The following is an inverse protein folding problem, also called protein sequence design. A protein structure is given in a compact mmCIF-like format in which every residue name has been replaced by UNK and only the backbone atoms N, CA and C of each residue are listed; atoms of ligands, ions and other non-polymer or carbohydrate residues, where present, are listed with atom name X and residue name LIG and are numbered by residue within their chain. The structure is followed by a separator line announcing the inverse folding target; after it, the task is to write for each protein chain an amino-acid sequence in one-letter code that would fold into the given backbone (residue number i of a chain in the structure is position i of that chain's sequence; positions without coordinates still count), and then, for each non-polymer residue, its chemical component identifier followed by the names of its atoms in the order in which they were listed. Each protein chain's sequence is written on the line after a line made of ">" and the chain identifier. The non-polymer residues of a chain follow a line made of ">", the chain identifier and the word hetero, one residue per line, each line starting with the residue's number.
data_IF_476520804449
#
_entry.id   IF_476520804449
#
_cell.length_a   1.000
_cell.length_b   1.000
_cell.length_c   1.000
_cell.angle_alpha   90.00
_cell.angle_beta   90.00
_cell.angle_gamma   90.00
#
_symmetry.space_group_name_H-M   'P 1'
#
loop_
_entity.id
_entity.type
_entity.pdbx_description
1 polymer ?
#
# COMPACT_ATOMS: atom_id res chain seq x y z
N UNK A 1 -1.86 -9.94 -8.92
CA UNK A 1 -3.13 -10.55 -8.19
C UNK A 1 -3.77 -9.70 -9.34
N UNK A 2 -4.96 -10.42 -9.95
CA UNK A 2 -5.99 -9.81 -10.87
C UNK A 2 -7.43 -10.19 -10.24
N UNK A 3 -8.17 -8.95 -9.61
CA UNK A 3 -9.56 -9.46 -9.28
C UNK A 3 -10.09 -9.69 -10.26
N UNK A 4 -11.15 -10.41 -10.77
CA UNK A 4 -12.50 -10.46 -11.47
C UNK A 4 -13.38 -9.35 -11.15
N UNK A 5 -14.12 -9.13 -12.42
CA UNK A 5 -14.82 -7.99 -12.24
C UNK A 5 -15.74 -7.83 -10.87
N UNK A 6 -16.24 -6.99 -10.16
CA UNK A 6 -16.69 -6.98 -8.94
C UNK A 6 -16.24 -7.34 -7.97
N UNK A 7 -15.12 -8.10 -7.89
CA UNK A 7 -14.13 -8.32 -7.04
C UNK A 7 -12.91 -7.04 -6.73
N UNK A 8 -12.53 -7.40 -5.21
CA UNK A 8 -11.57 -5.91 -5.06
C UNK A 8 -10.46 -7.09 -3.65
N UNK A 9 -9.25 -6.66 -3.48
CA UNK A 9 -8.35 -6.83 -2.65
C UNK A 9 -8.01 -5.86 -2.09
N UNK A 10 -7.38 -5.43 -1.01
CA UNK A 10 -7.27 -4.82 -0.05
C UNK A 10 -5.28 -4.16 -0.53
N UNK A 11 -5.60 -2.42 0.25
CA UNK A 11 -4.72 -1.77 0.08
C UNK A 11 -3.83 -2.50 2.10
N UNK A 12 -3.05 -1.41 2.49
CA UNK A 12 -2.21 -2.13 3.67
C UNK A 12 -3.05 -1.74 4.53
N UNK A 13 -3.40 -0.11 4.55
CA UNK A 13 -4.68 0.03 5.63
C UNK A 13 -5.82 -0.25 4.66
N UNK A 14 -6.66 -1.05 5.26
CA UNK A 14 -7.67 -1.34 4.01
C UNK A 14 -9.13 -0.74 4.39
N UNK A 15 -8.85 0.76 5.10
CA UNK A 15 -9.81 1.30 5.63
C UNK A 15 -11.15 0.91 6.39
N UNK A 16 -12.52 1.33 6.15
CA UNK A 16 -12.96 0.68 7.34
C UNK A 16 -13.99 -0.55 7.08
N UNK A 17 -13.36 -1.39 6.11
CA UNK A 17 -13.79 -2.51 6.18
C UNK A 17 -12.25 -3.16 5.33
N UNK A 18 -11.90 -5.09 5.43
CA UNK A 18 -10.93 -5.59 4.60
C UNK A 18 -9.29 -6.10 5.89
N UNK A 19 -8.63 -6.35 5.41
CA UNK A 19 -7.38 -6.54 6.27
C UNK A 19 -6.39 -6.71 5.24
N UNK A 20 -5.00 -6.49 5.36
CA UNK A 20 -3.75 -6.38 5.05
C UNK A 20 -3.67 -7.78 4.88
N UNK A 21 -3.25 -8.51 3.20
CA UNK A 21 -2.19 -9.52 2.77
C UNK A 21 -0.90 -9.78 3.74
N UNK A 22 -1.23 -10.95 4.22
CA UNK A 22 -0.28 -11.44 5.49
C UNK A 22 0.46 -12.46 4.55
N UNK A 23 1.80 -12.55 4.42
CA UNK A 23 2.92 -13.55 3.57
C UNK A 23 3.80 -14.35 5.09
N UNK A 24 3.75 -15.44 4.79
CA UNK A 24 4.20 -16.39 5.51
C UNK A 24 5.72 -17.17 4.91
N UNK A 25 6.99 -16.62 5.26
CA UNK A 25 7.86 -16.77 4.12
C UNK A 25 8.41 -17.84 4.81
N UNK A 26 8.99 -18.79 3.78
CA UNK A 26 10.06 -20.12 4.06
C UNK A 26 11.27 -19.37 2.62
N UNK A 27 12.24 -19.35 3.35
CA UNK A 27 13.58 -18.22 2.39
C UNK A 27 14.56 -19.57 2.97
N UNK A 28 15.91 -19.22 2.26
CA UNK A 28 17.00 -19.92 2.71
C UNK A 28 17.41 -19.17 3.25
N UNK A 29 18.56 -20.05 4.35
CA UNK A 29 18.96 -19.45 5.98
C UNK A 29 19.80 -17.91 5.13
N UNK A 30 19.77 -17.29 5.45
CA UNK A 30 20.08 -15.70 6.12
C UNK A 30 19.87 -15.05 4.38
N UNK A 31 18.63 -15.34 4.20
CA UNK A 31 17.60 -14.85 3.00
C UNK A 31 16.56 -13.67 3.72
N UNK A 32 16.34 -12.85 3.86
CA UNK A 32 15.25 -12.20 4.32
C UNK A 32 14.41 -11.19 3.31
N UNK A 33 12.62 -11.34 3.67
CA UNK A 33 12.56 -10.56 2.75
C UNK A 33 11.49 -8.95 3.74
N UNK A 34 11.85 -8.12 2.71
CA UNK A 34 10.74 -6.95 3.28
C UNK A 34 9.25 -6.91 3.48
N UNK A 35 8.78 -5.69 4.43
CA UNK A 35 7.44 -6.02 4.21
C UNK A 35 6.81 -5.75 2.61
N UNK A 36 5.86 -6.16 2.35
CA UNK A 36 4.98 -5.87 1.43
C UNK A 36 5.03 -4.12 0.99
N UNK A 37 5.07 -4.01 -0.04
CA UNK A 37 5.47 -2.91 -0.84
C UNK A 37 3.78 -2.37 -1.54
N UNK A 38 3.22 -1.93 -0.68
CA UNK A 38 2.16 -1.49 -1.78
C UNK A 38 1.96 -0.06 -2.66
N UNK A 39 1.30 -0.68 -3.87
CA UNK A 39 1.42 0.72 -5.08
C UNK A 39 -0.27 1.52 -4.02
N UNK A 40 -0.20 2.61 -4.89
CA UNK A 40 -1.05 3.61 -4.18
C UNK A 40 -2.46 3.25 -4.46
N UNK A 41 -3.83 2.72 -3.56
CA UNK A 41 -4.80 2.40 -3.63
C UNK A 41 -6.00 3.29 -4.24
N UNK A 42 -7.42 2.49 -4.82
CA UNK A 42 -8.32 3.18 -5.10
C UNK A 42 -8.48 3.19 -4.11
N UNK A 43 -9.93 4.20 -3.77
CA UNK A 43 -11.12 4.78 -3.01
C UNK A 43 -12.31 4.03 -2.96
N UNK A 44 -12.97 3.11 -2.34
CA UNK A 44 -14.40 2.21 -2.80
C UNK A 44 -15.19 2.85 -1.58
N UNK A 45 -16.48 3.44 -1.78
CA UNK A 45 -17.71 3.78 -0.93
C UNK A 45 -18.37 3.10 -0.93
N UNK A 46 -18.57 1.75 -0.08
CA UNK A 46 -19.79 0.77 -0.30
C UNK A 46 -20.46 1.25 1.05
N UNK A 47 -22.00 1.39 1.18
CA UNK A 47 -22.94 1.59 2.34
C UNK A 47 -22.28 2.92 3.16
N UNK A 48 -21.35 3.52 2.78
CA UNK A 48 -21.16 4.71 3.75
C UNK A 48 -19.86 3.91 4.26
N UNK A 49 -18.92 3.07 3.77
CA UNK A 49 -17.90 2.68 4.45
C UNK A 49 -16.80 2.65 3.35
N UNK A 50 -15.52 3.19 3.65
CA UNK A 50 -14.92 3.71 2.74
C UNK A 50 -13.70 2.62 2.73
N UNK A 51 -13.16 2.06 1.85
CA UNK A 51 -12.38 0.98 1.37
C UNK A 51 -11.23 1.83 0.57
N UNK A 52 -9.37 1.15 0.94
CA UNK A 52 -8.60 1.69 -0.27
C UNK A 52 -8.45 0.49 -0.86
N UNK A 53 -8.88 0.11 -1.88
CA UNK A 53 -9.05 -1.31 -2.47
C UNK A 53 -8.44 -0.99 -3.87
N UNK A 54 -8.16 -2.65 -4.08
CA UNK A 54 -7.52 -2.96 -5.74
C UNK A 54 -8.97 -3.86 -6.60
N UNK A 55 -9.52 -2.62 -7.57
CA UNK A 55 -10.13 -3.49 -8.21
C UNK A 55 -9.76 -4.03 -9.75
N UNK A 56 -8.70 -3.94 -9.83
CA UNK A 56 -8.08 -4.25 -11.18
C UNK A 56 -6.79 -4.80 -10.33
N UNK A 57 -6.26 -5.06 -12.03
CA UNK A 57 -4.69 -5.84 -11.27
C UNK A 57 -3.75 -5.07 -11.01
N UNK A 58 -2.84 -5.58 -9.89
CA UNK A 58 -2.05 -5.15 -9.15
C UNK A 58 -1.09 -6.21 -8.74
N UNK A 59 -0.02 -5.65 -8.43
CA UNK A 59 1.17 -6.23 -7.10
C UNK A 59 1.75 -5.78 -6.38
N UNK A 60 2.09 -6.67 -5.20
CA UNK A 60 2.43 -6.34 -4.06
C UNK A 60 4.21 -6.59 -4.23
N UNK A 61 4.74 -5.83 -4.05
CA UNK A 61 6.55 -5.85 -4.43
C UNK A 61 6.92 -5.87 -2.67
N UNK A 62 8.07 -6.91 -3.23
CA UNK A 62 8.64 -7.46 -2.14
C UNK A 62 10.38 -7.40 -2.53
N UNK A 63 10.94 -6.97 -1.36
CA UNK A 63 12.74 -6.68 -1.88
C UNK A 63 13.28 -8.06 -1.10
N UNK A 64 13.80 -8.99 -1.54
CA UNK A 64 14.52 -9.96 -0.61
C UNK A 64 15.88 -9.52 -0.53
N UNK A 65 16.13 -9.06 0.82
CA UNK A 65 18.24 -8.98 1.16
C UNK A 65 18.82 -10.77 0.64
N UNK A 66 19.67 -10.50 0.13
CA UNK A 66 20.36 -11.83 -0.52
C UNK A 66 22.01 -11.60 0.14
N UNK A 67 22.50 -12.73 0.77
CA UNK A 67 23.68 -13.02 1.13
C UNK A 67 24.64 -12.63 0.20
N UNK A 68 25.76 -12.08 0.74
CA UNK A 68 26.83 -11.44 -0.50
C UNK A 68 28.02 -12.28 -0.49
N UNK A 69 28.50 -12.79 -1.79
CA UNK A 69 29.64 -13.76 -1.72
C UNK A 69 28.83 -15.14 -2.27
N UNK A 70 27.85 -15.46 -2.92
CA UNK A 70 26.86 -16.85 -3.07
C UNK A 70 28.00 -16.81 -4.62
N UNK A 71 27.94 -17.92 -4.93
CA UNK A 71 28.76 -18.36 -5.57
C UNK A 71 27.24 -18.60 -7.04
N UNK A 72 27.87 -17.59 -8.41
CA UNK A 72 26.70 -17.63 -9.68
C UNK A 72 26.54 -19.53 -9.50
N UNK A 73 25.22 -19.35 -10.42
CA UNK A 73 24.47 -20.35 -10.23
C UNK A 73 23.67 -21.11 -9.30
N UNK A 74 24.92 -20.54 -7.66
CA UNK A 74 23.56 -20.95 -6.03
C UNK A 74 22.06 -20.80 -6.57
N UNK A 75 21.43 -21.86 -6.63
CA UNK A 75 20.03 -21.77 -6.51
C UNK A 75 19.07 -21.16 -4.80
N UNK A 76 18.15 -20.44 -5.12
CA UNK A 76 17.70 -19.83 -4.09
C UNK A 76 16.12 -19.95 -3.71
N UNK A 77 15.41 -21.39 -3.77
CA UNK A 77 14.48 -21.60 -3.62
C UNK A 77 13.35 -20.62 -2.86
N UNK A 78 12.15 -19.62 -2.73
CA UNK A 78 11.50 -18.42 -2.34
C UNK A 78 10.28 -19.43 -2.83
N UNK A 79 9.83 -19.54 -1.09
CA UNK A 79 8.27 -20.08 -0.96
C UNK A 79 7.92 -18.59 -0.15
N UNK A 80 6.29 -18.98 -0.40
CA UNK A 80 5.30 -18.24 0.79
C UNK A 80 4.10 -18.79 0.69
N UNK A 81 3.82 -18.74 1.88
CA UNK A 81 2.27 -18.72 2.24
C UNK A 81 1.62 -17.30 2.10
N UNK A 82 0.62 -17.09 1.03
CA UNK A 82 0.05 -15.88 0.80
C UNK A 82 -1.54 -15.78 1.68
N UNK A 83 -1.99 -15.50 2.97
CA UNK A 83 -3.03 -15.16 3.34
C UNK A 83 -4.03 -14.02 2.90
N UNK A 84 -4.76 -12.99 2.66
CA UNK A 84 -5.53 -11.83 2.00
C UNK A 84 -7.09 -12.08 1.72
N UNK A 85 -7.40 -11.26 1.67
CA UNK A 85 -8.99 -10.96 1.68
C UNK A 85 -9.79 -10.73 0.09
N UNK A 86 -10.55 -10.87 -0.04
CA UNK A 86 -11.16 -10.64 -1.30
C UNK A 86 -12.54 -10.58 -1.65
N UNK A 87 -13.28 -9.11 -1.48
CA UNK A 87 -14.54 -8.98 -1.41
C UNK A 87 -15.38 -8.53 -2.28
N UNK A 88 -16.45 -8.17 -2.92
CA UNK A 88 -17.73 -7.81 -3.08
C UNK A 88 -17.73 -6.65 -2.47
N UNK A 89 -18.89 -5.94 -3.41
CA UNK A 89 -19.73 -4.74 -2.09
C UNK A 89 -20.45 -5.71 -1.21
N UNK A 90 -20.53 -7.02 -1.47
CA UNK A 90 -21.81 -7.67 -0.71
C UNK A 90 -21.43 -8.66 0.21
N UNK A 91 -20.04 -9.91 -0.13
CA UNK A 91 -19.17 -10.74 0.40
C UNK A 91 -17.89 -10.53 0.19
N UNK A 92 -17.31 -10.87 1.59
CA UNK A 92 -15.73 -10.98 1.94
C UNK A 92 -15.62 -12.45 1.78
N UNK A 93 -14.38 -13.01 1.33
CA UNK A 93 -13.70 -14.56 1.36
C UNK A 93 -12.48 -14.55 1.49
N UNK A 94 -11.78 -14.98 3.33
CA UNK A 94 -10.60 -14.96 3.14
C UNK A 94 -10.10 -15.91 2.02
N UNK A 95 -8.68 -15.75 1.88
CA UNK A 95 -8.47 -16.54 0.51
C UNK A 95 -6.82 -16.94 0.98
N UNK A 96 -6.32 -17.97 0.67
CA UNK A 96 -4.83 -18.79 1.00
C UNK A 96 -4.25 -18.57 -0.50
N UNK A 97 -2.86 -18.57 -0.84
CA UNK A 97 -2.44 -19.33 -1.96
C UNK A 97 -0.66 -19.55 -1.45
N UNK A 98 -0.56 -20.80 -2.09
CA UNK A 98 0.96 -20.99 -1.56
C UNK A 98 1.88 -20.68 -3.15
N UNK A 99 2.95 -19.57 -2.69
CA UNK A 99 3.57 -19.24 -4.13
C UNK A 99 4.79 -19.57 -3.92
N UNK A 100 5.43 -20.02 -4.87
CA UNK A 100 7.33 -20.29 -4.93
C UNK A 100 7.56 -20.12 -6.42
N UNK A 101 9.02 -19.41 -6.22
CA UNK A 101 9.88 -19.95 -7.31
C UNK A 101 11.48 -19.77 -7.08
N UNK A 102 12.41 -20.14 -7.99
CA UNK A 102 13.55 -20.21 -7.65
C UNK A 102 14.70 -19.43 -8.15
N UNK A 103 15.14 -18.56 -7.33
CA UNK A 103 16.30 -17.38 -8.05
C UNK A 103 17.47 -18.53 -8.31
N UNK A 104 18.17 -17.61 -9.50
CA UNK A 104 19.71 -18.24 -9.58
C UNK A 104 20.60 -16.93 -9.49
N UNK A 105 21.62 -17.25 -9.05
CA UNK A 105 22.06 -16.64 -8.27
C UNK A 105 23.29 -15.99 -10.08
N UNK A 106 23.13 -14.98 -9.96
CA UNK A 106 24.24 -14.03 -11.14
C UNK A 106 24.06 -12.92 -11.73
N UNK A 107 24.12 -12.42 -12.74
CA UNK A 107 23.95 -11.28 -13.31
C UNK A 107 22.36 -10.40 -13.20
N UNK A 108 22.42 -9.61 -12.90
CA UNK A 108 21.18 -8.65 -13.09
C UNK A 108 20.55 -8.86 -13.90
N UNK A 109 19.32 -9.25 -13.83
CA UNK A 109 18.73 -9.42 -15.25
C UNK A 109 17.55 -8.73 -14.88
N UNK A 110 17.28 -7.50 -15.48
CA UNK A 110 16.12 -6.44 -15.07
C UNK A 110 14.88 -7.39 -16.01
N UNK A 111 13.56 -7.34 -15.23
CA UNK A 111 12.60 -7.62 -15.86
C UNK A 111 11.40 -6.61 -15.93
N UNK A 112 10.85 -5.85 -17.53
CA UNK A 112 10.07 -4.71 -17.43
C UNK A 112 9.11 -4.46 -16.67
N UNK A 113 8.43 -5.83 -16.57
CA UNK A 113 7.36 -5.75 -15.61
C UNK A 113 7.36 -5.62 -14.31
N UNK A 114 8.57 -5.39 -13.78
CA UNK A 114 9.06 -4.75 -12.11
C UNK A 114 8.83 -3.54 -12.38
N UNK A 115 9.48 -2.69 -13.21
CA UNK A 115 9.19 -1.19 -13.46
C UNK A 115 7.98 -0.50 -13.56
N UNK A 116 7.41 -1.41 -14.20
CA UNK A 116 5.90 -0.91 -14.14
C UNK A 116 5.13 -0.73 -12.72
N UNK A 117 5.67 -1.94 -12.01
CA UNK A 117 4.76 -1.83 -10.83
C UNK A 117 5.60 -1.36 -9.90
N UNK A 118 7.12 -0.86 -9.86
CA UNK A 118 7.78 0.09 -9.06
C UNK A 118 6.67 1.44 -9.23
N UNK A 119 7.08 1.80 -10.46
CA UNK A 119 6.11 3.10 -10.91
C UNK A 119 4.87 3.69 -10.09
N UNK A 120 3.96 2.44 -10.01
CA UNK A 120 2.82 2.38 -9.02
C UNK A 120 2.89 2.87 -7.21
N UNK A 121 4.63 2.09 -6.82
CA UNK A 121 4.74 2.76 -5.63
C UNK A 121 4.40 4.36 -5.49
N UNK A 122 4.03 4.40 -3.83
CA UNK A 122 4.03 5.76 -3.41
C UNK A 122 5.31 6.59 -4.00
N UNK A 123 5.77 7.44 -4.27
CA UNK A 123 6.86 8.42 -4.14
C UNK A 123 7.62 8.91 -2.59
N UNK A 124 8.09 9.01 -2.41
CA UNK A 124 8.81 9.81 -1.02
C UNK A 124 8.73 11.30 -1.31
N UNK A 125 7.98 12.20 -0.41
CA UNK A 125 8.22 13.37 -0.49
C UNK A 125 9.65 13.74 0.15
N UNK A 126 10.04 14.61 -0.43
CA UNK A 126 11.42 14.86 -0.04
C UNK A 126 11.30 16.32 1.29
N UNK A 127 10.43 16.99 1.13
CA UNK A 127 9.92 17.59 2.69
C UNK A 127 8.89 17.02 3.25
N UNK A 128 8.86 17.65 4.30
CA UNK A 128 8.17 17.04 5.62
C UNK A 128 6.65 17.13 6.42
N UNK A 129 5.90 16.39 6.18
CA UNK A 129 4.67 17.71 6.35
C UNK A 129 4.48 17.64 7.96
N UNK A 130 3.34 18.08 8.31
CA UNK A 130 3.35 18.71 9.89
C UNK A 130 2.07 18.16 9.73
N UNK A 131 1.05 18.17 11.22
CA UNK A 131 0.12 17.01 10.88
C UNK A 131 -0.63 18.03 12.62
N UNK A 132 -1.82 18.64 13.08
CA UNK A 132 -1.89 18.38 14.15
C UNK A 132 -3.53 17.91 14.12
N UNK A 133 -3.69 17.00 15.50
CA UNK A 133 -5.36 16.45 16.17
C UNK A 133 -5.66 17.10 16.90
N UNK A 134 -7.05 17.88 16.68
CA UNK A 134 -7.45 18.87 17.82
C UNK A 134 -8.92 19.13 17.19
N UNK A 135 -9.82 19.08 18.48
CA UNK A 135 -11.15 19.31 18.48
C UNK A 135 -11.84 18.12 17.29
N UNK A 136 -11.24 16.84 17.51
CA UNK A 136 -11.91 16.37 16.39
C UNK A 136 -11.75 16.23 15.40
N UNK A 137 -10.53 16.59 14.60
CA UNK A 137 -10.18 16.58 13.41
C UNK A 137 -8.53 16.42 13.44
N UNK A 138 -8.18 15.97 11.88
CA UNK A 138 -7.01 15.77 11.75
C UNK A 138 -6.58 16.82 10.89
N UNK A 139 -5.55 17.33 11.31
CA UNK A 139 -5.03 18.49 9.79
C UNK A 139 -3.44 18.41 9.62
N UNK A 140 -3.54 18.09 7.89
CA UNK A 140 -2.18 18.02 7.26
C UNK A 140 -1.55 19.07 6.91
N UNK A 141 -0.60 19.62 7.25
CA UNK A 141 0.08 20.83 6.42
C UNK A 141 1.51 20.45 5.22
N UNK A 142 1.33 19.65 4.34
CA UNK A 142 2.12 19.51 3.17
C UNK A 142 2.59 19.89 2.39
N UNK A 143 4.13 20.71 2.62
CA UNK A 143 4.82 21.53 1.82
C UNK A 143 5.07 21.11 0.22
N UNK A 144 3.64 21.92 -0.23
CA UNK A 144 4.13 21.51 -1.75
C UNK A 144 3.79 23.41 -2.73
N UNK A 145 4.98 23.48 -3.47
CA UNK A 145 4.99 24.55 -4.59
C UNK A 145 3.42 25.00 -5.00
N UNK A 146 3.35 26.19 -4.68
CA UNK A 146 1.86 26.40 -5.58
C UNK A 146 1.87 26.24 -7.39
N UNK A 147 2.94 26.31 -8.10
CA UNK A 147 3.28 26.00 -9.39
C UNK A 147 2.70 23.99 -9.58
N UNK A 148 2.96 23.51 -8.54
CA UNK A 148 2.15 21.91 -8.46
C UNK A 148 1.29 21.98 -9.01
N UNK A 149 0.38 21.63 -9.91
CA UNK A 149 -1.26 21.39 -10.18
C UNK A 149 -1.42 20.30 -9.56
N UNK A 150 -2.18 20.13 -8.86
CA UNK A 150 -3.11 19.08 -8.37
C UNK A 150 -4.53 18.80 -8.69
N UNK A 151 -4.74 17.67 -9.06
CA UNK A 151 -6.37 17.42 -9.95
C UNK A 151 -7.42 16.37 -8.55
N UNK A 152 -6.39 15.31 -7.91
CA UNK A 152 -7.42 14.56 -7.20
C UNK A 152 -7.02 14.30 -5.29
N UNK A 153 -6.42 15.28 -5.15
CA UNK A 153 -5.63 15.20 -3.90
C UNK A 153 -6.59 14.71 -2.82
N UNK A 154 -5.87 13.21 -2.46
CA UNK A 154 -6.31 12.79 -1.21
C UNK A 154 -5.37 12.07 -0.46
N UNK A 155 -5.44 12.20 1.24
CA UNK A 155 -4.71 11.37 2.37
C UNK A 155 -5.10 9.74 2.59
N UNK A 156 -4.47 9.17 1.87
CA UNK A 156 -4.42 7.98 2.24
C UNK A 156 -3.41 7.74 3.76
N UNK A 157 -4.28 7.27 5.03
CA UNK A 157 -3.48 7.53 6.17
C UNK A 157 -3.34 6.17 6.29
N UNK A 158 -1.35 5.57 6.28
CA UNK A 158 -1.26 4.48 6.84
C UNK A 158 -0.87 3.81 7.64
N UNK A 159 -1.37 4.39 9.55
CA UNK A 159 -1.72 4.25 10.19
C UNK A 159 -3.34 4.23 10.54
N UNK A 160 -3.67 2.63 10.89
CA UNK A 160 -5.21 2.33 11.25
C UNK A 160 -5.71 3.31 12.40
N UNK A 161 -7.08 3.63 12.15
CA UNK A 161 -7.43 4.51 12.96
C UNK A 161 -7.32 6.22 13.43
N UNK A 162 -6.17 6.58 12.41
CA UNK A 162 -5.53 7.70 12.55
C UNK A 162 -6.49 8.77 11.93
N UNK A 163 -7.49 8.51 11.38
CA UNK A 163 -8.78 9.38 10.79
C UNK A 163 -10.13 8.62 10.67
N UNK A 164 -10.59 9.16 10.74
CA UNK A 164 -12.29 8.25 9.94
C UNK A 164 -12.00 8.69 8.28
N UNK A 165 -12.50 7.38 7.90
CA UNK A 165 -12.78 7.49 6.35
C UNK A 165 -13.39 7.94 5.64
N UNK A 166 -14.52 7.10 5.66
CA UNK A 166 -15.80 7.95 5.01
C UNK A 166 -15.92 9.34 5.00
N UNK A 167 -16.10 10.31 6.58
CA UNK A 167 -16.12 12.00 5.80
C UNK A 167 -15.14 11.94 5.14
N UNK A 168 -16.02 13.30 4.01
CA UNK A 168 -15.05 13.63 3.05
C UNK A 168 -13.85 14.64 3.45
N UNK A 169 -12.62 14.10 2.56
CA UNK A 169 -11.31 15.30 3.11
C UNK A 169 -11.60 17.09 2.81
N UNK A 170 -11.13 18.04 3.27
CA UNK A 170 -11.35 18.88 2.96
C UNK A 170 -10.13 19.00 2.59
N UNK A 171 -9.94 19.78 1.15
CA UNK A 171 -8.69 20.43 0.59
C UNK A 171 -8.65 22.04 0.46
N UNK A 172 -7.40 22.38 0.81
CA UNK A 172 -7.16 24.18 1.39
C UNK A 172 -5.78 23.88 0.14
N UNK A 173 -5.50 25.41 0.06
CA UNK A 173 -4.00 26.04 -0.21
C UNK A 173 -3.56 26.96 0.74
N UNK A 174 -2.37 27.06 1.04
CA UNK A 174 -1.56 28.26 1.63
C UNK A 174 -0.73 28.67 1.16
N UNK A 175 -0.03 29.43 0.21
CA UNK A 175 1.05 29.72 -0.44
C UNK A 175 1.61 28.28 -0.58
N UNK A 176 2.34 27.88 -0.90
CA UNK A 176 3.56 26.99 -0.91
C UNK A 176 2.80 25.38 0.01
N UNK A 177 1.81 25.69 0.76
CA UNK A 177 1.47 24.70 1.36
C UNK A 177 -0.05 24.20 1.02
N UNK A 178 0.00 22.96 0.44
CA UNK A 178 -1.44 21.63 0.63
C UNK A 178 -1.56 21.69 2.00
N UNK A 179 -2.96 21.94 2.52
CA UNK A 179 -3.92 21.31 3.56
C UNK A 179 -4.94 20.69 3.27
N UNK A 180 -4.89 19.65 4.14
CA UNK A 180 -5.96 18.82 3.76
C UNK A 180 -6.45 18.20 5.46
N UNK A 181 -7.83 18.28 5.33
CA UNK A 181 -8.42 18.31 6.74
C UNK A 181 -9.12 17.05 7.01
N UNK A 182 -9.50 15.91 8.10
CA UNK A 182 -10.69 15.26 8.03
C UNK A 182 -10.62 14.92 9.04
N UNK A 183 -12.04 14.36 10.09
CA UNK A 183 -12.22 13.86 10.98
C UNK A 183 -10.96 13.01 11.77
N UNK A 184 -10.73 13.09 12.55
CA UNK A 184 -9.95 12.50 13.33
C UNK A 184 -10.51 11.09 13.94
N UNK A 185 -9.93 10.29 14.16
CA UNK A 185 -10.90 8.81 15.06
C UNK A 185 -10.59 8.89 16.61
N UNK A 186 -11.33 8.52 17.22
CA UNK A 186 -11.38 8.04 18.70
C UNK A 186 -10.09 7.56 19.44
N UNK A 187 -8.84 8.12 19.95
CA UNK A 187 -8.03 7.44 20.00
C UNK A 187 -6.72 8.25 19.13
N UNK A 188 -6.85 8.46 18.08
CA UNK A 188 -5.95 9.64 17.45
C UNK A 188 -4.97 10.52 18.05
N UNK A 189 -4.09 9.81 18.37
CA UNK A 189 -2.95 11.16 19.53
C UNK A 189 -1.62 10.36 18.61
#
# INVERSE_FOLDING_TARGET
>A
MTPEPGWHGYWKNPGDAGVETRMEWRLPPRVKASELRYPVPGRLLISGLMNYVYEGRHALLVDLAVPKGLAPGTKLPVRAKADYLVCTDQVCVPESAEVATELTVGAPSPNPAFDAYRKALPRPLEAQAKFEVKAGKLRLAVPLPASVAIADPYFYPLTLNAARYAPPQQIGTNGDTLIVETAADEGAA
#
